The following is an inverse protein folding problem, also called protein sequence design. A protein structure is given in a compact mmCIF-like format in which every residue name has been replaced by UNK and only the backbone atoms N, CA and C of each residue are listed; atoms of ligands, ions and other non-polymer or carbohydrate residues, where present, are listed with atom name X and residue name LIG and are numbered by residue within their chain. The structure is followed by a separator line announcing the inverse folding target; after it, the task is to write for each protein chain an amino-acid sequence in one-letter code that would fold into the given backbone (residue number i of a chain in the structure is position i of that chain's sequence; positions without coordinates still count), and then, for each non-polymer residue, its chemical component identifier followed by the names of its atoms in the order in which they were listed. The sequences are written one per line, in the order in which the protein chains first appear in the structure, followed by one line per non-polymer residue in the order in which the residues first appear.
data_IF_933211192251
#
_entry.id   IF_933211192251
#
_cell.length_a   1.000
_cell.length_b   1.000
_cell.length_c   1.000
_cell.angle_alpha   90.00
_cell.angle_beta   90.00
_cell.angle_gamma   90.00
#
_symmetry.space_group_name_H-M   'P 1'
#
loop_
_entity.id
_entity.type
_entity.pdbx_description
1 polymer ?
2 polymer ?
3 polymer ?
4 water ?
#
# COMPACT_ATOMS: atom_id res chain seq x y z
N UNK A 1 -21.01 -6.37 -3.60
CA UNK A 1 -20.10 -7.44 -3.99
C UNK A 1 -19.33 -7.95 -2.79
N UNK A 2 -18.13 -8.46 -3.02
CA UNK A 2 -17.26 -8.90 -1.92
C UNK A 2 -16.44 -7.73 -1.41
N UNK A 3 -16.39 -7.60 -0.09
CA UNK A 3 -15.65 -6.49 0.52
C UNK A 3 -14.74 -6.96 1.65
N UNK A 4 -13.81 -6.10 2.04
CA UNK A 4 -12.89 -6.41 3.12
C UNK A 4 -12.59 -5.15 3.93
N UNK A 5 -12.25 -5.34 5.21
CA UNK A 5 -11.70 -4.28 6.05
C UNK A 5 -10.38 -4.79 6.61
N UNK A 6 -9.38 -3.91 6.71
CA UNK A 6 -8.05 -4.32 7.13
C UNK A 6 -7.34 -3.21 7.90
N UNK A 7 -6.69 -3.58 9.00
CA UNK A 7 -5.74 -2.68 9.65
C UNK A 7 -4.31 -3.15 9.48
N UNK A 8 -3.41 -2.18 9.29
CA UNK A 8 -1.99 -2.44 9.15
C UNK A 8 -1.21 -1.70 10.24
N UNK A 9 -0.53 -2.48 11.08
CA UNK A 9 0.30 -1.94 12.13
C UNK A 9 1.77 -2.10 11.75
N UNK A 10 2.56 -1.07 12.01
CA UNK A 10 4.01 -1.12 11.84
C UNK A 10 4.68 -0.45 13.03
N UNK A 11 5.58 -1.16 13.70
CA UNK A 11 6.43 -0.53 14.69
C UNK A 11 7.87 -0.73 14.24
N UNK A 12 8.65 0.35 14.23
CA UNK A 12 10.07 0.26 13.86
C UNK A 12 10.89 0.85 14.98
N UNK A 13 11.88 0.10 15.45
CA UNK A 13 12.79 0.64 16.45
C UNK A 13 13.83 1.55 15.78
N UNK A 14 14.33 2.52 16.53
CA UNK A 14 15.30 3.47 15.97
C UNK A 14 16.32 3.87 17.03
N UNK A 15 17.29 2.97 17.26
CA UNK A 15 18.26 3.06 18.36
C UNK A 15 19.00 4.39 18.36
N UNK A 16 19.02 5.05 19.52
CA UNK A 16 19.68 6.32 19.65
C UNK A 16 19.02 7.44 18.89
N UNK A 17 17.72 7.29 18.61
CA UNK A 17 16.96 8.31 17.89
C UNK A 17 15.50 8.32 18.34
N UNK A 18 15.27 7.79 19.53
CA UNK A 18 13.95 7.83 20.12
C UNK A 18 13.44 6.47 20.55
N UNK A 19 12.18 6.43 20.97
CA UNK A 19 11.48 5.18 21.21
C UNK A 19 10.84 4.69 19.90
N UNK A 20 10.67 3.36 19.75
CA UNK A 20 10.14 2.89 18.47
C UNK A 20 8.86 3.62 18.05
N UNK A 21 8.73 3.85 16.75
CA UNK A 21 7.60 4.61 16.17
C UNK A 21 6.49 3.62 15.84
N UNK A 22 5.25 4.10 15.84
CA UNK A 22 4.13 3.21 15.61
C UNK A 22 3.11 3.88 14.70
N UNK A 23 2.83 3.26 13.57
CA UNK A 23 1.76 3.78 12.71
C UNK A 23 0.68 2.75 12.43
N UNK A 24 -0.53 3.26 12.28
CA UNK A 24 -1.67 2.44 11.90
C UNK A 24 -2.40 3.11 10.75
N UNK A 25 -2.74 2.32 9.72
CA UNK A 25 -3.67 2.76 8.68
C UNK A 25 -4.83 1.77 8.56
N UNK A 26 -6.02 2.30 8.28
CA UNK A 26 -7.19 1.47 8.02
C UNK A 26 -7.63 1.50 6.57
N UNK A 27 -8.10 0.35 6.08
CA UNK A 27 -8.56 0.23 4.71
C UNK A 27 -9.92 -0.48 4.62
N UNK A 28 -10.78 0.03 3.75
CA UNK A 28 -11.95 -0.70 3.30
C UNK A 28 -11.71 -0.95 1.81
N UNK A 29 -11.52 -2.21 1.43
CA UNK A 29 -11.05 -2.54 0.09
C UNK A 29 -9.78 -1.76 -0.24
N UNK A 30 -9.80 -0.99 -1.31
CA UNK A 30 -8.61 -0.24 -1.74
C UNK A 30 -8.63 1.21 -1.25
N UNK A 31 -9.55 1.50 -0.33
CA UNK A 31 -9.77 2.87 0.14
C UNK A 31 -9.21 3.08 1.55
N UNK A 32 -8.17 3.92 1.65
CA UNK A 32 -7.66 4.37 2.95
C UNK A 32 -8.78 5.19 3.59
N UNK A 33 -9.04 4.99 4.88
CA UNK A 33 -10.06 5.81 5.53
C UNK A 33 -9.66 6.37 6.89
N UNK A 34 -8.55 5.88 7.43
CA UNK A 34 -8.16 6.27 8.79
C UNK A 34 -6.66 6.10 9.00
N UNK A 35 -6.08 6.90 9.90
CA UNK A 35 -4.63 6.88 10.11
C UNK A 35 -4.20 7.31 11.51
N UNK A 36 -3.02 6.83 11.90
CA UNK A 36 -2.41 7.18 13.18
C UNK A 36 -0.89 7.02 13.10
N UNK A 37 -0.19 8.00 13.67
CA UNK A 37 1.26 8.07 13.63
C UNK A 37 1.71 8.57 15.00
N UNK A 38 2.45 7.74 15.74
CA UNK A 38 2.79 8.07 17.13
C UNK A 38 3.79 9.23 17.24
N UNK A 39 4.36 9.62 16.10
CA UNK A 39 5.27 10.75 16.06
C UNK A 39 4.56 12.11 16.15
N UNK A 40 3.33 12.19 15.63
CA UNK A 40 2.54 13.40 15.78
C UNK A 40 2.51 13.77 17.26
N UNK A 41 2.73 15.05 17.57
CA UNK A 41 2.90 15.49 18.96
C UNK A 41 1.82 15.05 19.95
N UNK A 42 0.54 15.30 19.66
CA UNK A 42 -0.53 14.66 20.42
C UNK A 42 -1.25 13.64 19.54
N UNK A 43 -0.61 12.47 19.39
CA UNK A 43 -1.07 11.47 18.43
C UNK A 43 -2.59 11.32 18.49
N UNK A 44 -3.26 11.43 17.35
CA UNK A 44 -4.69 11.14 17.29
C UNK A 44 -5.06 10.35 16.03
N UNK A 45 -6.16 9.60 16.11
CA UNK A 45 -6.72 8.93 14.93
C UNK A 45 -7.41 9.96 14.07
N UNK A 46 -7.13 9.94 12.78
CA UNK A 46 -7.66 10.95 11.89
C UNK A 46 -8.34 10.30 10.68
N UNK A 47 -9.44 10.92 10.24
CA UNK A 47 -10.20 10.44 9.08
C UNK A 47 -9.43 10.68 7.78
N UNK A 48 -9.63 9.80 6.79
CA UNK A 48 -8.98 9.93 5.49
C UNK A 48 -9.98 9.63 4.37
N UNK A 49 -11.25 9.58 4.74
CA UNK A 49 -12.35 9.38 3.81
C UNK A 49 -13.53 10.21 4.28
N UNK A 50 -14.29 10.77 3.33
CA UNK A 50 -15.47 11.60 3.60
C UNK A 50 -16.49 10.88 4.47
N UNK A 51 -16.59 9.56 4.34
CA UNK A 51 -17.65 8.80 4.98
C UNK A 51 -17.35 8.28 6.39
N UNK A 52 -16.12 8.44 6.86
CA UNK A 52 -15.78 8.11 8.25
C UNK A 52 -15.85 9.37 9.11
N UNK A 53 -15.96 10.53 8.46
CA UNK A 53 -15.94 11.83 9.15
C UNK A 53 -17.18 12.05 10.00
N UNK A 54 -18.30 11.49 9.58
CA UNK A 54 -19.54 11.62 10.34
C UNK A 54 -19.43 10.91 11.70
N UNK A 55 -18.54 9.94 11.80
CA UNK A 55 -18.36 9.22 13.06
C UNK A 55 -18.13 10.22 14.21
N UNK A 56 -18.76 9.97 15.35
CA UNK A 56 -18.72 10.91 16.46
C UNK A 56 -17.44 10.90 17.27
N UNK A 57 -17.37 11.78 18.29
CA UNK A 57 -16.17 11.96 19.11
C UNK A 57 -15.89 10.75 20.00
N UNK A 58 -16.95 10.07 20.43
CA UNK A 58 -16.78 8.86 21.22
C UNK A 58 -15.94 7.87 20.40
N UNK A 59 -16.26 7.79 19.11
CA UNK A 59 -15.52 6.95 18.17
C UNK A 59 -14.05 7.35 18.08
N UNK A 60 -13.79 8.63 17.84
CA UNK A 60 -12.42 9.08 17.57
C UNK A 60 -11.52 8.98 18.80
N UNK A 61 -12.11 9.20 19.98
CA UNK A 61 -11.33 9.09 21.22
C UNK A 61 -11.06 7.63 21.57
N UNK A 62 -12.06 6.77 21.43
CA UNK A 62 -11.87 5.34 21.61
C UNK A 62 -10.74 4.84 20.72
N UNK A 63 -10.77 5.22 19.44
CA UNK A 63 -9.82 4.73 18.45
C UNK A 63 -8.41 5.20 18.77
N UNK A 64 -8.29 6.49 19.09
CA UNK A 64 -7.04 7.08 19.53
C UNK A 64 -6.47 6.29 20.71
N UNK A 65 -7.31 6.01 21.71
CA UNK A 65 -6.84 5.29 22.90
C UNK A 65 -6.33 3.90 22.53
N UNK A 66 -7.04 3.21 21.63
CA UNK A 66 -6.56 1.93 21.13
C UNK A 66 -5.14 2.11 20.54
N UNK A 67 -5.03 3.05 19.61
CA UNK A 67 -3.74 3.33 18.96
C UNK A 67 -2.63 3.65 19.96
N UNK A 68 -2.95 4.43 20.99
CA UNK A 68 -1.92 4.83 21.96
C UNK A 68 -1.40 3.63 22.74
N UNK A 69 -2.32 2.78 23.19
CA UNK A 69 -1.95 1.59 23.95
C UNK A 69 -1.10 0.63 23.11
N UNK A 70 -1.49 0.43 21.85
CA UNK A 70 -0.68 -0.38 20.92
C UNK A 70 0.76 0.14 20.78
N UNK A 71 0.91 1.46 20.68
CA UNK A 71 2.23 2.05 20.61
C UNK A 71 3.12 1.46 21.71
N UNK A 72 2.68 1.56 22.97
CA UNK A 72 3.44 0.99 24.10
C UNK A 72 3.60 -0.52 23.98
N UNK A 73 2.52 -1.21 23.64
CA UNK A 73 2.56 -2.67 23.55
C UNK A 73 3.57 -3.15 22.51
N UNK A 74 3.59 -2.48 21.36
CA UNK A 74 4.53 -2.87 20.30
C UNK A 74 5.97 -2.63 20.72
N UNK A 75 6.21 -1.53 21.42
CA UNK A 75 7.54 -1.24 21.96
C UNK A 75 8.02 -2.39 22.84
N UNK A 76 7.10 -2.93 23.63
CA UNK A 76 7.40 -4.03 24.53
C UNK A 76 7.59 -5.35 23.77
N UNK A 77 6.78 -5.57 22.75
CA UNK A 77 6.97 -6.75 21.93
C UNK A 77 8.34 -6.74 21.24
N UNK A 78 8.74 -5.58 20.70
CA UNK A 78 10.05 -5.49 20.08
C UNK A 78 11.12 -5.89 21.09
N UNK A 79 11.06 -5.32 22.29
CA UNK A 79 12.01 -5.64 23.34
C UNK A 79 12.08 -7.14 23.61
N UNK A 80 10.91 -7.78 23.69
CA UNK A 80 10.84 -9.21 23.99
C UNK A 80 11.41 -10.08 22.88
N UNK A 81 11.14 -9.69 21.64
CA UNK A 81 11.68 -10.44 20.52
C UNK A 81 13.19 -10.31 20.49
N UNK A 82 13.69 -9.09 20.65
CA UNK A 82 15.14 -8.85 20.66
C UNK A 82 15.83 -9.75 21.69
N UNK A 83 15.20 -9.92 22.85
CA UNK A 83 15.73 -10.80 23.87
C UNK A 83 15.66 -12.27 23.50
N UNK A 84 14.58 -12.70 22.85
CA UNK A 84 14.46 -14.10 22.46
C UNK A 84 15.63 -14.49 21.58
N UNK A 85 15.89 -13.63 20.60
CA UNK A 85 16.86 -13.92 19.53
C UNK A 85 18.30 -13.58 19.90
N UNK A 86 18.50 -12.90 21.03
CA UNK A 86 19.84 -12.45 21.42
C UNK A 86 20.40 -11.44 20.42
N UNK A 87 19.55 -10.52 19.99
CA UNK A 87 19.92 -9.47 19.06
C UNK A 87 20.40 -8.22 19.79
N UNK A 88 21.28 -7.46 19.14
CA UNK A 88 21.84 -6.23 19.70
C UNK A 88 20.82 -5.11 19.64
N UNK A 89 20.88 -4.20 20.62
CA UNK A 89 19.99 -3.05 20.62
C UNK A 89 20.47 -1.96 19.67
N UNK A 90 21.62 -2.21 19.05
CA UNK A 90 22.18 -1.27 18.08
C UNK A 90 21.46 -1.44 16.76
N UNK A 91 20.89 -2.63 16.56
CA UNK A 91 20.20 -2.96 15.33
C UNK A 91 18.79 -2.42 15.26
N UNK A 92 18.40 -1.99 14.07
CA UNK A 92 17.02 -1.58 13.81
C UNK A 92 16.14 -2.83 13.67
N UNK A 93 14.91 -2.74 14.15
CA UNK A 93 13.98 -3.87 13.98
C UNK A 93 12.54 -3.43 13.74
N UNK A 94 11.81 -4.27 13.00
CA UNK A 94 10.47 -3.95 12.56
C UNK A 94 9.50 -5.06 12.99
N UNK A 95 8.31 -4.67 13.42
CA UNK A 95 7.24 -5.62 13.69
C UNK A 95 5.98 -5.12 12.99
N UNK A 96 5.37 -5.98 12.18
CA UNK A 96 4.19 -5.54 11.45
C UNK A 96 3.01 -6.43 11.81
N UNK A 97 1.81 -5.97 11.49
CA UNK A 97 0.62 -6.77 11.70
C UNK A 97 -0.50 -6.35 10.77
N UNK A 98 -1.10 -7.34 10.13
CA UNK A 98 -2.28 -7.11 9.34
C UNK A 98 -3.38 -7.92 10.01
N UNK A 99 -4.57 -7.34 10.11
CA UNK A 99 -5.74 -8.07 10.59
C UNK A 99 -7.00 -7.41 10.04
N UNK A 100 -8.10 -8.18 10.00
CA UNK A 100 -9.36 -7.68 9.48
C UNK A 100 -10.26 -8.80 9.01
N UNK A 101 -11.32 -8.46 8.29
CA UNK A 101 -12.25 -9.48 7.84
C UNK A 101 -12.59 -9.35 6.35
N UNK A 102 -12.88 -10.50 5.73
CA UNK A 102 -13.37 -10.54 4.36
C UNK A 102 -14.81 -11.01 4.37
N UNK A 103 -15.67 -10.35 3.60
CA UNK A 103 -17.05 -10.82 3.44
C UNK A 103 -17.45 -10.91 1.98
N UNK A 104 -18.51 -11.67 1.73
CA UNK A 104 -19.07 -11.74 0.39
C UNK A 104 -20.28 -10.85 0.28
N UNK A 105 -21.02 -10.98 -0.82
CA UNK A 105 -22.16 -10.13 -1.20
C UNK A 105 -23.31 -10.16 -0.19
N UNK A 106 -23.54 -11.30 0.46
CA UNK A 106 -24.59 -11.39 1.47
C UNK A 106 -24.22 -10.67 2.77
N UNK A 107 -22.95 -10.31 2.92
CA UNK A 107 -22.48 -9.70 4.16
C UNK A 107 -21.89 -10.76 5.08
N UNK A 108 -21.82 -11.98 4.57
CA UNK A 108 -21.31 -13.12 5.32
C UNK A 108 -19.80 -13.09 5.43
N UNK A 109 -19.27 -13.60 6.55
CA UNK A 109 -17.81 -13.64 6.76
C UNK A 109 -17.18 -14.85 6.08
N UNK A 110 -16.12 -14.61 5.31
CA UNK A 110 -15.47 -15.68 4.57
C UNK A 110 -14.09 -16.03 5.10
N UNK A 111 -13.49 -15.07 5.81
CA UNK A 111 -12.13 -15.25 6.32
C UNK A 111 -11.79 -14.15 7.32
N UNK A 112 -11.15 -14.53 8.42
CA UNK A 112 -10.62 -13.57 9.37
C UNK A 112 -9.10 -13.63 9.35
N UNK A 113 -8.46 -12.49 9.61
CA UNK A 113 -7.00 -12.43 9.53
C UNK A 113 -6.38 -11.81 10.76
N UNK A 114 -5.20 -12.28 11.12
CA UNK A 114 -4.39 -11.68 12.16
C UNK A 114 -3.03 -12.35 12.22
N UNK A 115 -2.06 -11.76 11.53
CA UNK A 115 -0.71 -12.32 11.51
C UNK A 115 0.33 -11.23 11.67
N UNK A 116 1.47 -11.62 12.25
CA UNK A 116 2.59 -10.72 12.46
C UNK A 116 3.78 -11.13 11.62
N UNK A 117 4.59 -10.13 11.28
CA UNK A 117 5.88 -10.32 10.66
C UNK A 117 6.93 -9.59 11.52
N UNK A 118 8.02 -10.29 11.82
CA UNK A 118 9.15 -9.66 12.47
C UNK A 118 10.27 -9.48 11.45
N UNK A 119 10.72 -8.23 11.26
CA UNK A 119 11.74 -7.92 10.28
C UNK A 119 11.40 -8.44 8.88
N UNK A 120 10.13 -8.29 8.50
CA UNK A 120 9.69 -8.59 7.15
C UNK A 120 9.55 -10.06 6.82
N UNK A 121 9.48 -10.91 7.86
CA UNK A 121 9.26 -12.34 7.66
C UNK A 121 8.14 -12.78 8.58
N UNK A 122 7.29 -13.69 8.09
CA UNK A 122 6.21 -14.20 8.93
C UNK A 122 6.76 -14.61 10.29
N UNK A 123 6.04 -14.25 11.35
CA UNK A 123 6.46 -14.59 12.69
C UNK A 123 5.45 -15.55 13.31
N UNK A 124 4.23 -15.06 13.56
CA UNK A 124 3.13 -15.92 14.00
C UNK A 124 1.82 -15.47 13.38
N UNK A 125 0.97 -16.42 12.99
CA UNK A 125 -0.32 -16.10 12.39
C UNK A 125 -1.46 -16.85 13.06
N UNK A 126 -2.62 -16.19 13.17
CA UNK A 126 -3.86 -16.88 13.58
C UNK A 126 -4.42 -17.68 12.40
N UNK A 127 -4.61 -18.98 12.60
CA UNK A 127 -5.11 -19.83 11.53
C UNK A 127 -6.55 -19.52 11.15
N UNK A 128 -6.98 -20.04 10.01
CA UNK A 128 -8.32 -19.76 9.49
C UNK A 128 -9.46 -20.20 10.42
N UNK A 129 -9.22 -21.24 11.23
CA UNK A 129 -10.24 -21.69 12.20
C UNK A 129 -10.42 -20.65 13.31
N UNK A 130 -9.56 -19.63 13.31
CA UNK A 130 -9.56 -18.59 14.32
C UNK A 130 -9.37 -19.18 15.73
N UNK A 131 -8.83 -20.40 15.81
CA UNK A 131 -8.59 -21.05 17.09
C UNK A 131 -7.11 -21.38 17.33
N UNK A 132 -6.42 -21.82 16.29
CA UNK A 132 -5.03 -22.21 16.44
C UNK A 132 -4.04 -21.16 15.88
N UNK A 133 -2.77 -21.33 16.23
CA UNK A 133 -1.72 -20.42 15.79
C UNK A 133 -0.67 -21.19 15.00
N UNK A 134 -0.09 -20.56 14.00
CA UNK A 134 1.08 -21.13 13.32
C UNK A 134 2.31 -20.28 13.65
N UNK A 135 3.29 -20.88 14.32
CA UNK A 135 4.49 -20.15 14.73
C UNK A 135 5.66 -20.49 13.81
N UNK A 136 6.40 -19.48 13.37
CA UNK A 136 7.47 -19.68 12.39
C UNK A 136 8.69 -20.44 12.93
N UNK A 137 9.08 -20.13 14.16
CA UNK A 137 10.27 -20.71 14.77
C UNK A 137 10.12 -20.77 16.30
N UNK A 138 11.19 -21.17 16.99
CA UNK A 138 11.17 -21.35 18.45
C UNK A 138 10.90 -20.06 19.24
N UNK A 139 11.31 -18.92 18.69
CA UNK A 139 11.04 -17.64 19.34
C UNK A 139 9.53 -17.39 19.36
N UNK A 140 8.91 -17.62 18.21
CA UNK A 140 7.49 -17.42 18.04
C UNK A 140 6.70 -18.40 18.91
N UNK A 141 7.24 -19.61 19.12
CA UNK A 141 6.58 -20.59 19.97
C UNK A 141 6.49 -20.07 21.40
N UNK A 142 7.48 -19.26 21.80
CA UNK A 142 7.42 -18.58 23.08
C UNK A 142 6.22 -17.64 23.11
N UNK A 143 6.10 -16.83 22.05
CA UNK A 143 4.98 -15.92 21.89
C UNK A 143 3.65 -16.66 21.97
N UNK A 144 3.59 -17.81 21.30
CA UNK A 144 2.39 -18.62 21.30
C UNK A 144 2.00 -19.10 22.70
N UNK A 145 2.99 -19.42 23.52
CA UNK A 145 2.71 -19.80 24.91
C UNK A 145 2.02 -18.64 25.60
N UNK A 146 2.49 -17.43 25.31
CA UNK A 146 1.93 -16.22 25.89
C UNK A 146 0.52 -15.96 25.38
N UNK A 147 0.28 -16.17 24.09
CA UNK A 147 -1.02 -15.85 23.52
C UNK A 147 -2.07 -16.89 23.88
N UNK A 148 -1.64 -18.12 24.09
CA UNK A 148 -2.51 -19.17 24.58
C UNK A 148 -2.91 -18.90 26.03
N UNK A 149 -1.91 -18.65 26.88
CA UNK A 149 -2.18 -18.37 28.29
C UNK A 149 -3.18 -17.22 28.44
N UNK A 150 -3.09 -16.24 27.56
CA UNK A 150 -3.99 -15.08 27.63
C UNK A 150 -5.22 -15.25 26.73
N UNK A 151 -5.53 -16.49 26.36
CA UNK A 151 -6.66 -16.82 25.49
C UNK A 151 -6.93 -15.79 24.39
N UNK A 152 -5.87 -15.25 23.79
CA UNK A 152 -5.99 -14.22 22.76
C UNK A 152 -6.83 -14.65 21.54
N UNK A 153 -6.66 -15.89 21.10
CA UNK A 153 -7.42 -16.41 19.96
C UNK A 153 -8.93 -16.15 20.07
N UNK A 154 -9.53 -16.60 21.16
CA UNK A 154 -10.99 -16.53 21.31
C UNK A 154 -11.51 -15.10 21.26
N UNK A 155 -10.81 -14.18 21.90
CA UNK A 155 -11.19 -12.78 21.88
C UNK A 155 -11.04 -12.21 20.48
N UNK A 156 -10.00 -12.63 19.77
CA UNK A 156 -9.80 -12.23 18.38
C UNK A 156 -10.99 -12.75 17.55
N UNK A 157 -11.28 -14.04 17.71
CA UNK A 157 -12.38 -14.68 17.01
C UNK A 157 -13.67 -13.88 17.15
N UNK A 158 -14.04 -13.59 18.40
CA UNK A 158 -15.23 -12.82 18.69
C UNK A 158 -15.21 -11.50 17.93
N UNK A 159 -14.09 -10.79 17.99
CA UNK A 159 -13.98 -9.54 17.24
C UNK A 159 -14.21 -9.75 15.74
N UNK A 160 -13.53 -10.73 15.16
CA UNK A 160 -13.56 -10.92 13.71
C UNK A 160 -14.91 -11.40 13.19
N UNK A 161 -15.68 -12.07 14.05
CA UNK A 161 -16.98 -12.61 13.64
C UNK A 161 -18.14 -11.64 13.88
N UNK A 162 -17.95 -10.72 14.83
CA UNK A 162 -19.01 -9.80 15.17
C UNK A 162 -18.68 -8.36 14.83
N UNK A 163 -17.93 -7.71 15.71
CA UNK A 163 -17.61 -6.29 15.56
C UNK A 163 -17.00 -5.94 14.20
N UNK A 164 -15.95 -6.66 13.78
CA UNK A 164 -15.28 -6.32 12.52
C UNK A 164 -16.27 -6.29 11.37
N UNK A 165 -17.11 -7.32 11.29
CA UNK A 165 -18.12 -7.44 10.25
C UNK A 165 -19.16 -6.33 10.34
N UNK A 166 -19.56 -5.99 11.56
CA UNK A 166 -20.55 -4.94 11.74
C UNK A 166 -20.00 -3.57 11.36
N UNK A 167 -18.73 -3.30 11.69
CA UNK A 167 -18.11 -2.05 11.26
C UNK A 167 -18.04 -1.97 9.73
N UNK A 168 -17.57 -3.02 9.08
CA UNK A 168 -17.49 -3.01 7.63
C UNK A 168 -18.86 -2.80 6.97
N UNK A 169 -19.88 -3.51 7.45
CA UNK A 169 -21.25 -3.33 6.95
C UNK A 169 -21.72 -1.89 7.09
N UNK A 170 -21.41 -1.28 8.23
CA UNK A 170 -21.78 0.10 8.47
C UNK A 170 -21.05 1.05 7.52
N UNK A 171 -19.73 0.87 7.38
CA UNK A 171 -18.94 1.74 6.51
C UNK A 171 -19.44 1.65 5.08
N UNK A 172 -19.75 0.43 4.67
CA UNK A 172 -20.28 0.17 3.32
C UNK A 172 -21.58 0.90 3.10
N UNK A 173 -22.42 0.93 4.14
CA UNK A 173 -23.66 1.68 4.06
C UNK A 173 -23.39 3.19 3.97
N UNK A 174 -22.66 3.72 4.95
CA UNK A 174 -22.38 5.16 5.00
C UNK A 174 -21.68 5.74 3.76
N UNK A 175 -20.72 5.01 3.21
CA UNK A 175 -20.01 5.46 2.02
C UNK A 175 -20.32 4.61 0.81
N UNK A 176 -21.56 4.16 0.72
CA UNK A 176 -21.98 3.23 -0.34
C UNK A 176 -21.75 3.79 -1.75
N UNK A 177 -22.05 5.08 -1.93
CA UNK A 177 -21.92 5.72 -3.23
C UNK A 177 -20.53 5.53 -3.85
N UNK A 178 -19.49 5.73 -3.04
CA UNK A 178 -18.13 5.68 -3.55
C UNK A 178 -17.43 4.33 -3.34
N UNK A 179 -17.86 3.58 -2.33
CA UNK A 179 -17.25 2.28 -2.05
C UNK A 179 -17.79 1.14 -2.93
N UNK A 180 -19.01 1.27 -3.41
CA UNK A 180 -19.58 0.24 -4.27
C UNK A 180 -19.40 0.57 -5.74
N UNK A 181 -18.70 1.67 -6.01
CA UNK A 181 -18.52 2.11 -7.39
C UNK A 181 -17.34 1.42 -8.07
N UNK A 182 -17.44 1.22 -9.38
CA UNK A 182 -16.35 0.67 -10.16
C UNK A 182 -15.94 1.66 -11.25
N UNK A 183 -14.84 2.37 -11.02
CA UNK A 183 -14.35 3.36 -11.97
C UNK A 183 -13.50 2.71 -13.05
N UNK A 184 -14.03 2.61 -14.27
CA UNK A 184 -13.34 1.95 -15.38
C UNK A 184 -12.11 2.75 -15.81
N UNK A 185 -11.06 2.06 -16.25
CA UNK A 185 -9.80 2.73 -16.59
C UNK A 185 -9.95 3.50 -17.90
N UNK A 186 -9.36 4.68 -17.97
CA UNK A 186 -9.22 5.38 -19.24
C UNK A 186 -7.97 4.87 -19.95
N UNK A 187 -8.08 4.65 -21.25
CA UNK A 187 -7.03 3.90 -21.95
C UNK A 187 -6.45 4.60 -23.18
N UNK A 188 -5.18 4.30 -23.45
CA UNK A 188 -4.50 4.76 -24.65
C UNK A 188 -3.15 4.09 -24.77
N UNK A 189 -2.53 4.22 -25.93
CA UNK A 189 -1.26 3.58 -26.22
C UNK A 189 -0.26 4.66 -26.62
N UNK A 190 0.99 4.51 -26.21
CA UNK A 190 2.04 5.42 -26.64
C UNK A 190 3.16 4.66 -27.34
N UNK A 191 3.86 5.36 -28.22
CA UNK A 191 4.92 4.77 -29.02
C UNK A 191 6.24 5.47 -28.77
N UNK A 192 7.32 4.71 -28.61
CA UNK A 192 8.64 5.28 -28.36
C UNK A 192 9.73 4.55 -29.13
N UNK A 193 10.16 5.14 -30.25
CA UNK A 193 11.27 4.60 -31.03
C UNK A 193 12.48 4.31 -30.15
N UNK A 194 12.92 3.06 -30.14
CA UNK A 194 14.24 2.74 -29.63
C UNK A 194 15.21 3.01 -30.78
N UNK A 195 15.61 1.93 -31.46
CA UNK A 195 16.62 2.00 -32.50
C UNK A 195 16.05 2.08 -33.90
N UNK A 196 16.89 1.72 -34.86
CA UNK A 196 16.55 1.61 -36.26
C UNK A 196 15.59 0.44 -36.40
N UNK A 197 15.76 -0.54 -35.51
CA UNK A 197 15.16 -1.87 -35.66
C UNK A 197 13.93 -2.12 -34.77
N UNK A 198 13.80 -1.35 -33.70
CA UNK A 198 12.72 -1.60 -32.75
C UNK A 198 12.18 -0.34 -32.08
N UNK A 199 11.06 -0.49 -31.36
CA UNK A 199 10.45 0.59 -30.59
C UNK A 199 9.67 0.02 -29.40
N UNK A 200 9.18 0.89 -28.53
CA UNK A 200 8.37 0.43 -27.40
C UNK A 200 6.91 0.83 -27.57
N UNK A 201 6.01 -0.14 -27.36
CA UNK A 201 4.58 0.13 -27.32
C UNK A 201 4.11 0.06 -25.87
N UNK A 202 3.60 1.18 -25.35
CA UNK A 202 3.10 1.20 -23.99
C UNK A 202 1.57 1.34 -23.98
N UNK A 203 0.92 0.44 -23.24
CA UNK A 203 -0.52 0.48 -23.06
C UNK A 203 -0.84 1.04 -21.67
N UNK A 204 -1.75 2.01 -21.62
CA UNK A 204 -1.99 2.76 -20.40
C UNK A 204 -3.41 2.55 -19.87
N UNK A 205 -3.51 2.49 -18.54
CA UNK A 205 -4.79 2.45 -17.84
C UNK A 205 -4.75 3.44 -16.66
N UNK A 206 -5.66 4.41 -16.67
CA UNK A 206 -5.64 5.48 -15.66
C UNK A 206 -7.01 5.68 -15.02
N UNK A 207 -7.01 6.26 -13.83
CA UNK A 207 -8.25 6.66 -13.17
C UNK A 207 -9.23 5.54 -12.82
N UNK A 208 -8.73 4.32 -12.68
CA UNK A 208 -9.60 3.19 -12.35
C UNK A 208 -9.65 2.89 -10.85
N UNK A 209 -10.81 2.39 -10.41
CA UNK A 209 -10.97 1.85 -9.06
C UNK A 209 -11.99 0.70 -9.13
N UNK A 210 -11.73 -0.40 -8.40
CA UNK A 210 -10.57 -0.62 -7.53
C UNK A 210 -9.28 -0.98 -8.29
N UNK A 211 -8.19 -1.21 -7.54
CA UNK A 211 -6.87 -1.43 -8.12
C UNK A 211 -6.69 -2.68 -8.99
N UNK A 212 -7.42 -3.76 -8.70
CA UNK A 212 -7.25 -5.01 -9.45
C UNK A 212 -7.49 -4.81 -10.95
N UNK A 213 -6.49 -5.12 -11.77
CA UNK A 213 -6.61 -4.90 -13.21
C UNK A 213 -5.69 -5.82 -14.02
N UNK A 214 -6.06 -6.11 -15.27
CA UNK A 214 -5.21 -6.94 -16.13
C UNK A 214 -4.92 -6.31 -17.50
N UNK A 215 -3.65 -5.99 -17.75
CA UNK A 215 -3.22 -5.49 -19.05
C UNK A 215 -2.44 -6.57 -19.79
N UNK A 216 -2.82 -6.83 -21.04
CA UNK A 216 -2.12 -7.80 -21.87
C UNK A 216 -1.78 -7.26 -23.26
N UNK A 217 -0.59 -7.62 -23.76
CA UNK A 217 -0.22 -7.33 -25.14
C UNK A 217 -0.32 -8.58 -26.03
N UNK A 218 -1.07 -8.46 -27.13
CA UNK A 218 -1.26 -9.56 -28.07
C UNK A 218 -0.71 -9.25 -29.48
N UNK A 219 -0.39 -10.32 -30.23
CA UNK A 219 -0.05 -10.22 -31.64
C UNK A 219 -0.28 -11.53 -32.38
N UNK A 220 -1.32 -11.58 -33.22
CA UNK A 220 -2.36 -10.57 -33.23
C UNK A 220 -3.55 -11.32 -32.67
N UNK A 221 -3.32 -11.99 -31.56
CA UNK A 221 -4.28 -12.94 -31.01
C UNK A 221 -3.58 -13.83 -30.00
N UNK A 222 -2.25 -13.84 -30.02
CA UNK A 222 -1.48 -14.58 -29.02
C UNK A 222 -0.80 -13.64 -28.03
N UNK A 223 -0.76 -14.02 -26.76
CA UNK A 223 -0.20 -13.14 -25.74
C UNK A 223 1.31 -13.28 -25.62
N UNK A 224 2.00 -12.13 -25.53
CA UNK A 224 3.45 -12.11 -25.32
C UNK A 224 3.76 -12.08 -23.83
N UNK A 225 3.29 -13.10 -23.11
CA UNK A 225 3.46 -13.16 -21.67
C UNK A 225 4.91 -12.91 -21.26
N UNK A 226 5.83 -13.64 -21.90
CA UNK A 226 7.24 -13.58 -21.56
C UNK A 226 7.88 -12.23 -21.96
N UNK A 227 7.21 -11.48 -22.84
CA UNK A 227 7.83 -10.26 -23.37
C UNK A 227 7.13 -8.95 -22.97
N UNK A 228 6.13 -9.06 -22.10
CA UNK A 228 5.40 -7.89 -21.63
C UNK A 228 5.99 -7.35 -20.32
N UNK A 229 6.38 -6.08 -20.31
CA UNK A 229 6.92 -5.44 -19.12
C UNK A 229 5.84 -4.70 -18.32
N UNK A 230 5.61 -5.17 -17.09
CA UNK A 230 4.58 -4.59 -16.24
C UNK A 230 5.17 -3.74 -15.12
N UNK A 231 4.52 -2.61 -14.83
CA UNK A 231 4.86 -1.84 -13.65
C UNK A 231 3.90 -2.19 -12.53
N UNK A 232 4.35 -2.04 -11.29
CA UNK A 232 3.45 -2.20 -10.17
C UNK A 232 2.34 -1.16 -10.32
N UNK A 233 1.12 -1.55 -10.00
CA UNK A 233 -0.02 -0.63 -10.00
C UNK A 233 0.22 0.44 -8.95
N UNK A 234 -0.06 1.69 -9.30
CA UNK A 234 0.27 2.84 -8.45
C UNK A 234 -0.96 3.71 -8.23
N UNK A 235 -1.02 4.41 -7.07
CA UNK A 235 -2.15 5.30 -6.79
C UNK A 235 -1.94 6.67 -7.45
N UNK A 236 -3.02 7.29 -7.89
CA UNK A 236 -2.93 8.60 -8.53
C UNK A 236 -2.98 9.75 -7.52
N UNK A 237 -3.36 9.44 -6.28
CA UNK A 237 -3.44 10.43 -5.23
C UNK A 237 -4.87 10.93 -5.04
N UNK A 238 -5.75 10.46 -5.92
CA UNK A 238 -7.16 10.87 -5.90
C UNK A 238 -8.12 9.68 -5.72
N UNK A 239 -7.67 8.66 -5.00
CA UNK A 239 -8.48 7.47 -4.76
C UNK A 239 -8.42 6.49 -5.92
N UNK A 240 -7.87 6.93 -7.05
CA UNK A 240 -7.78 6.10 -8.25
C UNK A 240 -6.38 5.53 -8.45
N UNK A 241 -6.25 4.61 -9.42
CA UNK A 241 -4.99 3.92 -9.69
C UNK A 241 -4.52 4.05 -11.14
N UNK A 242 -3.24 3.77 -11.35
CA UNK A 242 -2.63 3.80 -12.68
C UNK A 242 -1.73 2.59 -12.88
N UNK A 243 -1.56 2.21 -14.15
CA UNK A 243 -0.74 1.07 -14.52
C UNK A 243 -0.51 1.03 -16.04
N UNK A 244 0.64 0.52 -16.45
CA UNK A 244 0.95 0.33 -17.86
C UNK A 244 1.71 -0.96 -18.14
N UNK A 245 1.57 -1.46 -19.37
CA UNK A 245 2.35 -2.60 -19.85
C UNK A 245 3.02 -2.20 -21.15
N UNK A 246 4.25 -2.66 -21.36
CA UNK A 246 4.97 -2.31 -22.59
C UNK A 246 5.56 -3.53 -23.29
N UNK A 247 5.62 -3.46 -24.61
CA UNK A 247 6.26 -4.49 -25.42
C UNK A 247 7.30 -3.85 -26.33
N UNK A 248 8.43 -4.53 -26.51
CA UNK A 248 9.40 -4.11 -27.50
C UNK A 248 9.07 -4.83 -28.80
N UNK A 249 8.73 -4.06 -29.83
CA UNK A 249 8.42 -4.65 -31.13
C UNK A 249 9.37 -4.10 -32.18
N UNK A 250 9.50 -4.84 -33.30
CA UNK A 250 10.34 -4.41 -34.42
C UNK A 250 9.74 -3.19 -35.13
N UNK A 251 10.59 -2.28 -35.56
CA UNK A 251 10.15 -1.14 -36.37
C UNK A 251 9.42 -1.64 -37.62
N UNK A 252 8.24 -1.08 -37.88
CA UNK A 252 7.45 -1.52 -39.01
C UNK A 252 6.36 -2.54 -38.69
N UNK A 253 6.48 -3.25 -37.57
CA UNK A 253 5.50 -4.28 -37.25
C UNK A 253 4.49 -3.91 -36.15
N UNK A 254 4.46 -2.63 -35.77
CA UNK A 254 3.50 -2.13 -34.78
C UNK A 254 2.05 -2.57 -35.02
N UNK A 255 1.64 -2.69 -36.28
CA UNK A 255 0.24 -2.95 -36.62
C UNK A 255 -0.33 -4.26 -36.11
N UNK A 256 0.54 -5.23 -35.85
CA UNK A 256 0.05 -6.56 -35.47
C UNK A 256 -0.12 -6.75 -33.96
N UNK A 257 0.10 -5.68 -33.21
CA UNK A 257 -0.04 -5.76 -31.76
C UNK A 257 -1.32 -5.10 -31.28
N UNK A 258 -2.02 -5.78 -30.37
CA UNK A 258 -3.15 -5.18 -29.68
C UNK A 258 -2.92 -5.22 -28.17
N UNK A 259 -3.47 -4.23 -27.49
CA UNK A 259 -3.48 -4.23 -26.03
C UNK A 259 -4.88 -4.54 -25.54
N UNK A 260 -4.95 -5.34 -24.47
CA UNK A 260 -6.25 -5.74 -23.94
C UNK A 260 -6.29 -5.45 -22.44
N UNK A 261 -7.42 -4.88 -22.01
CA UNK A 261 -7.59 -4.47 -20.62
C UNK A 261 -8.81 -5.15 -20.01
N UNK A 262 -8.64 -5.68 -18.80
CA UNK A 262 -9.75 -6.26 -18.06
C UNK A 262 -9.89 -5.56 -16.71
N UNK A 263 -11.11 -5.14 -16.38
CA UNK A 263 -11.38 -4.44 -15.13
C UNK A 263 -12.86 -4.59 -14.81
N UNK A 264 -13.19 -4.74 -13.53
CA UNK A 264 -14.56 -5.00 -13.12
C UNK A 264 -15.52 -3.88 -13.49
N UNK A 265 -14.98 -2.71 -13.81
CA UNK A 265 -15.80 -1.58 -14.26
C UNK A 265 -16.09 -1.65 -15.74
N UNK A 266 -15.51 -2.65 -16.41
CA UNK A 266 -15.69 -2.88 -17.84
C UNK A 266 -16.53 -4.13 -18.06
N UNK A 267 -17.75 -3.97 -18.60
CA UNK A 267 -18.63 -5.12 -18.90
C UNK A 267 -17.91 -6.05 -19.87
N UNK A 268 -17.20 -5.47 -20.83
CA UNK A 268 -16.41 -6.22 -21.79
C UNK A 268 -14.97 -5.73 -21.80
N UNK A 269 -14.02 -6.66 -21.85
CA UNK A 269 -12.61 -6.33 -22.05
C UNK A 269 -12.43 -5.32 -23.18
N UNK A 270 -11.48 -4.41 -23.01
CA UNK A 270 -11.19 -3.39 -24.02
C UNK A 270 -10.03 -3.83 -24.91
N UNK A 271 -10.15 -3.49 -26.19
CA UNK A 271 -9.04 -3.67 -27.12
C UNK A 271 -8.52 -2.30 -27.54
N UNK A 272 -7.20 -2.17 -27.57
CA UNK A 272 -6.56 -0.94 -28.03
C UNK A 272 -5.41 -1.28 -28.95
N UNK A 273 -5.01 -0.30 -29.76
CA UNK A 273 -3.95 -0.52 -30.73
C UNK A 273 -3.19 0.77 -30.97
N UNK A 274 -2.03 0.67 -31.59
CA UNK A 274 -1.34 1.86 -32.08
C UNK A 274 -1.90 2.23 -33.45
N UNK B 2 16.43 -10.21 4.39
CA UNK B 2 15.42 -9.28 4.89
C UNK B 2 15.53 -7.88 4.28
N UNK B 3 16.32 -7.74 3.20
CA UNK B 3 16.52 -6.42 2.59
C UNK B 3 15.95 -6.32 1.18
N UNK B 4 15.12 -5.30 0.94
CA UNK B 4 14.53 -5.06 -0.37
C UNK B 4 14.74 -3.62 -0.85
N UNK B 5 15.44 -3.47 -1.97
CA UNK B 5 15.58 -2.15 -2.60
C UNK B 5 14.23 -1.64 -3.12
N UNK B 6 13.95 -0.36 -2.89
CA UNK B 6 12.69 0.25 -3.33
C UNK B 6 12.56 0.37 -4.84
N UNK B 7 11.32 0.23 -5.33
CA UNK B 7 10.99 0.54 -6.71
C UNK B 7 10.45 1.97 -6.78
N UNK B 8 10.87 2.73 -7.79
CA UNK B 8 10.57 4.15 -7.84
C UNK B 8 9.81 4.53 -9.10
N UNK B 9 8.65 5.17 -8.91
CA UNK B 9 7.90 5.69 -10.04
C UNK B 9 7.58 7.17 -9.82
N UNK B 10 7.84 7.95 -10.86
CA UNK B 10 7.69 9.40 -10.85
C UNK B 10 6.75 9.75 -11.99
N UNK B 11 5.60 10.31 -11.66
CA UNK B 11 4.56 10.55 -12.65
C UNK B 11 3.67 11.67 -12.17
N UNK B 12 2.71 12.06 -13.00
CA UNK B 12 1.72 13.06 -12.59
C UNK B 12 0.35 12.43 -12.39
N UNK B 13 -0.47 13.03 -11.52
CA UNK B 13 -1.78 12.48 -11.20
C UNK B 13 -2.67 12.45 -12.43
N UNK B 14 -2.69 13.57 -13.14
CA UNK B 14 -3.39 13.67 -14.41
C UNK B 14 -2.36 13.83 -15.53
N UNK B 15 -2.78 13.59 -16.77
CA UNK B 15 -1.82 13.77 -17.88
C UNK B 15 -1.31 15.21 -17.96
N UNK B 16 0.00 15.34 -18.05
CA UNK B 16 0.66 16.65 -18.08
C UNK B 16 0.18 17.53 -19.23
N UNK B 17 -0.47 18.64 -18.86
CA UNK B 17 -0.81 19.70 -19.80
C UNK B 17 -0.15 21.00 -19.32
N UNK B 18 0.84 21.51 -20.06
CA UNK B 18 1.50 22.75 -19.67
C UNK B 18 0.50 23.86 -19.38
N UNK B 19 0.81 24.68 -18.38
CA UNK B 19 -0.06 25.79 -17.99
C UNK B 19 -1.29 25.34 -17.23
N UNK B 20 -1.27 24.13 -16.69
CA UNK B 20 -2.44 23.58 -16.01
C UNK B 20 -2.08 22.93 -14.68
N UNK B 21 -2.90 23.19 -13.66
CA UNK B 21 -2.62 22.69 -12.31
C UNK B 21 -2.70 21.17 -12.25
N UNK B 22 -1.72 20.58 -11.57
CA UNK B 22 -1.57 19.12 -11.53
C UNK B 22 -0.96 18.65 -10.21
N UNK B 23 -0.65 17.36 -10.14
CA UNK B 23 0.09 16.82 -9.00
C UNK B 23 1.26 15.99 -9.49
N UNK B 24 2.43 16.23 -8.91
CA UNK B 24 3.60 15.40 -9.19
C UNK B 24 3.78 14.33 -8.12
N UNK B 25 3.70 13.06 -8.50
CA UNK B 25 3.81 11.97 -7.55
C UNK B 25 5.15 11.26 -7.59
N UNK B 26 5.61 10.82 -6.41
CA UNK B 26 6.72 9.86 -6.35
C UNK B 26 6.31 8.62 -5.54
N UNK B 27 5.91 7.55 -6.25
CA UNK B 27 5.51 6.30 -5.59
C UNK B 27 6.73 5.38 -5.38
N UNK B 28 6.91 4.96 -4.13
CA UNK B 28 8.05 4.14 -3.71
C UNK B 28 7.48 2.86 -3.07
N UNK B 29 7.94 1.71 -3.54
CA UNK B 29 7.30 0.44 -3.17
C UNK B 29 8.25 -0.76 -3.07
N UNK B 30 7.73 -1.86 -2.52
CA UNK B 30 8.48 -3.10 -2.39
C UNK B 30 9.80 -2.95 -1.63
N UNK B 31 9.86 -2.04 -0.66
CA UNK B 31 11.13 -1.85 0.07
C UNK B 31 11.10 -2.29 1.55
N UNK B 32 12.28 -2.71 2.04
CA UNK B 32 12.47 -3.12 3.42
C UNK B 32 13.95 -2.98 3.78
N UNK B 33 14.25 -2.41 4.95
CA UNK B 33 13.28 -2.00 5.97
C UNK B 33 12.59 -0.68 5.62
N UNK B 34 11.85 -0.13 6.59
CA UNK B 34 10.97 1.02 6.37
C UNK B 34 11.66 2.40 6.33
N UNK B 35 12.87 2.50 6.85
CA UNK B 35 13.56 3.79 6.82
C UNK B 35 13.90 4.21 5.40
N UNK B 36 13.35 5.34 4.96
CA UNK B 36 13.60 5.82 3.61
C UNK B 36 13.58 7.34 3.54
N UNK B 37 14.38 7.90 2.63
CA UNK B 37 14.42 9.35 2.41
C UNK B 37 13.97 9.68 0.99
N UNK B 38 12.97 10.54 0.88
CA UNK B 38 12.38 10.87 -0.41
C UNK B 38 12.30 12.39 -0.61
N UNK B 39 12.80 12.86 -1.74
CA UNK B 39 12.68 14.26 -2.11
C UNK B 39 12.18 14.42 -3.55
N UNK B 40 11.25 15.35 -3.74
CA UNK B 40 10.89 15.80 -5.08
C UNK B 40 11.82 16.96 -5.46
N UNK B 41 12.29 16.97 -6.70
CA UNK B 41 13.21 18.01 -7.15
C UNK B 41 12.65 18.77 -8.34
N UNK B 42 12.79 20.10 -8.32
CA UNK B 42 12.45 20.93 -9.47
C UNK B 42 13.71 21.60 -10.03
N UNK B 43 14.15 21.16 -11.20
CA UNK B 43 15.37 21.70 -11.80
C UNK B 43 16.57 21.50 -10.89
N UNK B 44 16.70 20.31 -10.33
CA UNK B 44 17.86 19.97 -9.52
C UNK B 44 17.80 20.40 -8.07
N UNK B 45 16.83 21.27 -7.73
CA UNK B 45 16.73 21.78 -6.35
C UNK B 45 15.49 21.26 -5.64
N UNK B 46 15.58 21.16 -4.30
CA UNK B 46 14.54 20.50 -3.53
C UNK B 46 13.26 21.31 -3.40
N UNK B 47 12.12 20.65 -3.60
CA UNK B 47 10.82 21.27 -3.42
C UNK B 47 10.39 21.25 -1.95
N UNK B 48 9.90 22.38 -1.45
CA UNK B 48 9.56 22.54 -0.04
C UNK B 48 8.27 21.85 0.35
N UNK B 49 7.22 22.07 -0.44
CA UNK B 49 5.89 21.64 -0.06
C UNK B 49 5.54 20.25 -0.58
N UNK B 50 6.29 19.25 -0.13
CA UNK B 50 5.92 17.86 -0.34
C UNK B 50 5.22 17.29 0.90
N UNK B 51 4.08 16.67 0.68
CA UNK B 51 3.43 15.87 1.72
C UNK B 51 3.59 14.40 1.35
N UNK B 52 3.08 13.50 2.19
CA UNK B 52 3.19 12.09 1.86
C UNK B 52 2.18 11.25 2.62
N UNK B 53 1.96 10.03 2.14
CA UNK B 53 0.96 9.16 2.74
C UNK B 53 1.55 8.45 3.95
N UNK B 54 0.67 7.85 4.75
CA UNK B 54 1.10 7.13 5.93
C UNK B 54 1.64 5.77 5.51
N UNK B 55 2.78 5.39 6.08
CA UNK B 55 3.42 4.12 5.74
C UNK B 55 2.44 2.95 5.83
N UNK B 56 2.33 2.20 4.74
CA UNK B 56 1.58 0.95 4.68
C UNK B 56 2.46 -0.13 4.04
N UNK B 57 1.95 -1.35 3.94
CA UNK B 57 2.70 -2.43 3.32
C UNK B 57 1.82 -3.40 2.53
N UNK B 58 2.46 -4.21 1.68
CA UNK B 58 1.75 -5.19 0.86
C UNK B 58 1.64 -6.53 1.56
N UNK B 59 1.13 -7.52 0.85
CA UNK B 59 0.95 -8.85 1.42
C UNK B 59 2.29 -9.53 1.71
N UNK B 60 3.31 -9.23 0.91
CA UNK B 60 4.64 -9.78 1.14
C UNK B 60 5.40 -9.05 2.27
N UNK B 61 4.71 -8.14 2.96
CA UNK B 61 5.25 -7.34 4.08
C UNK B 61 6.11 -6.14 3.65
N UNK B 62 6.36 -6.00 2.35
CA UNK B 62 7.18 -4.90 1.84
C UNK B 62 6.42 -3.56 1.89
N UNK B 63 7.16 -2.46 1.99
CA UNK B 63 6.54 -1.16 2.26
C UNK B 63 6.28 -0.33 1.02
N UNK B 64 5.33 0.61 1.14
CA UNK B 64 5.10 1.59 0.08
C UNK B 64 4.63 2.95 0.63
N UNK B 65 5.02 4.01 -0.07
CA UNK B 65 4.70 5.39 0.31
C UNK B 65 4.49 6.23 -0.95
N UNK B 66 3.56 7.18 -0.87
CA UNK B 66 3.35 8.14 -1.95
C UNK B 66 3.70 9.55 -1.46
N UNK B 67 4.64 10.19 -2.14
CA UNK B 67 4.95 11.59 -1.90
C UNK B 67 4.34 12.40 -3.04
N UNK B 68 4.00 13.65 -2.79
CA UNK B 68 3.31 14.41 -3.82
C UNK B 68 3.24 15.88 -3.48
N UNK B 69 3.35 16.70 -4.52
CA UNK B 69 3.15 18.13 -4.37
C UNK B 69 2.35 18.62 -5.57
N UNK B 70 1.54 19.65 -5.36
CA UNK B 70 0.77 20.29 -6.43
C UNK B 70 1.74 21.08 -7.32
N UNK B 71 1.45 21.18 -8.60
CA UNK B 71 2.34 21.93 -9.49
C UNK B 71 1.76 22.18 -10.87
N UNK B 72 2.40 23.09 -11.60
CA UNK B 72 1.97 23.50 -12.92
C UNK B 72 3.09 23.31 -13.92
N UNK B 73 3.06 22.20 -14.66
CA UNK B 73 4.11 21.83 -15.61
C UNK B 73 4.21 22.82 -16.76
N UNK B 74 5.44 23.01 -17.26
CA UNK B 74 5.71 23.85 -18.41
C UNK B 74 6.58 23.07 -19.38
N UNK B 75 6.75 23.60 -20.59
CA UNK B 75 7.56 22.94 -21.59
C UNK B 75 9.02 22.78 -21.15
N UNK B 76 9.48 23.71 -20.31
CA UNK B 76 10.89 23.80 -19.99
C UNK B 76 11.26 23.16 -18.64
N UNK B 77 10.40 23.31 -17.64
CA UNK B 77 10.70 22.86 -16.28
C UNK B 77 10.94 21.36 -16.16
N UNK B 78 12.07 20.99 -15.54
CA UNK B 78 12.40 19.59 -15.29
C UNK B 78 12.03 19.18 -13.87
N UNK B 79 11.76 17.89 -13.69
CA UNK B 79 11.37 17.38 -12.38
C UNK B 79 12.02 16.02 -12.11
N UNK B 80 12.12 15.67 -10.83
CA UNK B 80 12.73 14.39 -10.44
C UNK B 80 12.31 13.95 -9.04
N UNK B 81 12.70 12.73 -8.71
CA UNK B 81 12.52 12.20 -7.37
C UNK B 81 13.86 11.65 -6.90
N UNK B 82 14.26 12.00 -5.69
CA UNK B 82 15.55 11.57 -5.16
C UNK B 82 15.35 10.69 -3.92
N UNK B 83 15.77 9.44 -4.01
CA UNK B 83 15.49 8.46 -2.97
C UNK B 83 16.79 7.88 -2.41
N UNK B 84 16.89 7.83 -1.08
CA UNK B 84 17.97 7.09 -0.44
C UNK B 84 17.45 6.09 0.59
N UNK B 85 18.23 5.03 0.80
CA UNK B 85 17.79 3.86 1.56
C UNK B 85 19.03 3.01 1.78
N UNK B 86 19.02 2.22 2.85
CA UNK B 86 20.18 1.38 3.17
C UNK B 86 20.69 0.59 1.96
N UNK B 87 19.76 0.16 1.11
CA UNK B 87 20.12 -0.70 -0.03
C UNK B 87 20.76 0.07 -1.20
N UNK B 88 20.61 1.39 -1.18
CA UNK B 88 21.21 2.27 -2.19
C UNK B 88 22.55 2.84 -1.69
N UNK B 89 23.61 2.65 -2.47
CA UNK B 89 24.92 3.19 -2.08
C UNK B 89 24.91 4.71 -2.12
N UNK B 90 24.30 5.26 -3.17
CA UNK B 90 24.11 6.70 -3.30
C UNK B 90 22.64 6.99 -3.63
N UNK B 91 22.17 8.20 -3.31
CA UNK B 91 20.80 8.59 -3.65
C UNK B 91 20.50 8.29 -5.12
N UNK B 92 19.32 7.74 -5.39
CA UNK B 92 18.91 7.47 -6.76
C UNK B 92 17.99 8.59 -7.21
N UNK B 93 18.27 9.15 -8.38
CA UNK B 93 17.44 10.22 -8.92
C UNK B 93 16.67 9.72 -10.14
N UNK B 94 15.35 9.81 -10.08
CA UNK B 94 14.53 9.43 -11.23
C UNK B 94 13.85 10.66 -11.83
N UNK B 95 14.26 11.02 -13.03
CA UNK B 95 13.73 12.20 -13.71
C UNK B 95 12.29 11.91 -14.13
N UNK B 96 11.46 12.94 -14.09
CA UNK B 96 10.08 12.79 -14.55
C UNK B 96 10.02 12.74 -16.09
N UNK B 97 9.55 11.61 -16.62
CA UNK B 97 9.38 11.47 -18.05
C UNK B 97 7.90 11.38 -18.35
N UNK B 98 7.35 12.43 -18.96
CA UNK B 98 5.92 12.48 -19.23
C UNK B 98 5.50 11.61 -20.43
N UNK B 99 6.06 10.40 -20.50
CA UNK B 99 5.66 9.39 -21.48
C UNK B 99 5.51 8.05 -20.75
N UNK B 100 6.11 8.01 -19.56
CA UNK B 100 5.83 7.00 -18.53
C UNK B 100 5.36 7.73 -17.25
N UNK C 1 -13.74 0.06 12.67
CA UNK C 1 -13.47 0.02 14.09
C UNK C 1 -12.44 -1.03 14.44
N UNK C 2 -11.37 -0.60 15.11
CA UNK C 2 -10.32 -1.51 15.53
C UNK C 2 -10.76 -2.39 16.68
N UNK C 3 -10.09 -3.51 16.88
CA UNK C 3 -10.34 -4.32 18.06
C UNK C 3 -9.67 -3.62 19.24
N UNK C 4 -10.38 -3.58 20.37
CA UNK C 4 -9.88 -2.90 21.57
C UNK C 4 -8.86 -3.76 22.31
N UNK C 5 -8.44 -4.86 21.69
CA UNK C 5 -7.41 -5.72 22.28
C UNK C 5 -6.02 -5.12 22.07
N UNK C 6 -5.78 -3.97 22.68
CA UNK C 6 -4.54 -3.23 22.45
C UNK C 6 -3.39 -3.67 23.37
N UNK C 7 -3.65 -4.70 24.16
CA UNK C 7 -2.60 -5.29 24.99
C UNK C 7 -2.30 -6.73 24.56
N UNK C 8 -2.09 -6.92 23.26
CA UNK C 8 -1.66 -8.19 22.69
C UNK C 8 -0.14 -8.24 22.72
N UNK C 9 0.40 -8.98 23.68
CA UNK C 9 1.83 -8.92 23.94
C UNK C 9 2.55 -10.16 23.43
N UNK C 10 3.55 -9.95 22.59
CA UNK C 10 4.34 -11.07 22.08
C UNK C 10 5.56 -11.28 22.98
#
# INVERSE_FOLDING_TARGET
GSHSMRYFHTAMSRPGRGEPRFITVGYVDDTLFVRFDSDATSPRKEPRAPWIEQEGPEYWDRETQISKTNTQTYRESLRNLRGYYNQSEAGSHTLQRMYGCDVGPDGRLLRGHNQYAYDGKDYIALNEDLRSWTAADTAAQISQRKLEAARVAEQLRAYLEGECVEWLRRYLENGKDKLERADPPKTHVTHHPISDHEATLRCWALGFYPAEITLTWQRDGEDQTQDTELVETRPAGDRTFQKWAAVVVPSGEEQRYTCHVQHEGLPKPLTLRW
MIQRTPKIQVYSRHPAENGKSNFLNCYVSGFHPSDIEVDLLKNGERIEKVEHSDLSFSKDWSFYLLYYTEFTPTEKDEYACRVNHVTLSQPKIVKWDRDM
GETALALLLL
#
